data_IF_887984799244
#
_entry.id   IF_887984799244
#
_cell.length_a   1.000
_cell.length_b   1.000
_cell.length_c   1.000
_cell.angle_alpha   90.00
_cell.angle_beta   90.00
_cell.angle_gamma   90.00
#
_symmetry.space_group_name_H-M   'P 1'
#
loop_
_entity.id
_entity.type
_entity.pdbx_description
1 polymer ?
#
# COMPACT_ATOMS: atom_id res chain seq x y z
N UNK A 1 -3.00 -12.04 10.07
CA UNK A 1 -3.24 -10.70 9.18
C UNK A 1 -4.88 -10.22 8.84
N UNK A 2 -5.02 -9.21 8.80
CA UNK A 2 -6.29 -8.45 8.35
C UNK A 2 -6.36 -7.97 6.89
N UNK A 3 -7.46 -8.61 6.12
CA UNK A 3 -6.97 -7.82 4.38
C UNK A 3 -8.60 -7.22 4.05
N UNK A 4 -8.89 -6.45 4.08
CA UNK A 4 -9.61 -5.62 3.38
C UNK A 4 -9.80 -5.27 1.96
N UNK A 5 -10.64 -5.72 1.28
CA UNK A 5 -10.72 -5.31 -0.28
C UNK A 5 -11.95 -5.12 -0.32
N UNK A 6 -12.14 -4.09 -1.53
CA UNK A 6 -13.23 -3.01 -1.74
C UNK A 6 -14.54 -4.28 -2.31
N UNK A 7 -15.53 -4.16 -1.85
CA UNK A 7 -17.16 -4.34 -2.45
C UNK A 7 -17.12 -4.78 -4.07
N UNK A 8 -17.77 -6.01 -4.37
CA UNK A 8 -17.25 -6.04 -5.49
C UNK A 8 -18.26 -5.69 -6.42
N UNK A 9 -18.64 -4.65 -6.36
CA UNK A 9 -20.05 -4.17 -6.87
C UNK A 9 -19.51 -2.34 -7.05
N UNK A 10 -18.82 -1.71 -6.81
CA UNK A 10 -17.71 -1.19 -6.65
C UNK A 10 -16.36 -0.85 -7.38
N UNK A 11 -16.13 -2.13 -7.55
CA UNK A 11 -14.62 -2.31 -8.69
C UNK A 11 -14.31 -1.69 -9.94
N UNK A 12 -13.38 -0.61 -10.02
CA UNK A 12 -13.50 0.10 -11.30
C UNK A 12 -12.27 -0.68 -11.89
N UNK A 13 -12.24 -1.30 -12.93
CA UNK A 13 -10.99 -2.07 -13.69
C UNK A 13 -9.55 -1.22 -13.84
N UNK A 14 -10.46 0.27 -14.35
CA UNK A 14 -10.12 0.97 -14.76
C UNK A 14 -9.61 2.30 -14.13
N UNK A 15 -10.01 2.67 -12.86
CA UNK A 15 -9.33 3.55 -11.79
C UNK A 15 -7.76 3.10 -10.92
N UNK A 16 -7.53 3.88 -10.58
CA UNK A 16 -6.53 3.77 -9.70
C UNK A 16 -6.63 3.06 -8.90
N UNK A 17 -5.47 2.17 -8.08
CA UNK A 17 -5.96 1.63 -6.71
C UNK A 17 -5.23 2.20 -5.80
N UNK A 18 -5.50 2.41 -4.32
CA UNK A 18 -5.40 2.32 -3.06
C UNK A 18 -4.78 0.92 -2.19
N UNK A 19 -3.78 0.89 -1.99
CA UNK A 19 -2.99 -0.39 -1.21
C UNK A 19 -2.29 0.09 -0.18
N UNK A 20 -3.20 0.33 1.01
CA UNK A 20 -2.38 0.36 2.70
C UNK A 20 -1.84 -0.64 3.14
N UNK A 21 -0.99 -0.57 3.68
CA UNK A 21 -0.14 -1.09 4.49
C UNK A 21 0.08 -0.36 6.07
N UNK A 22 -0.93 -1.37 6.72
CA UNK A 22 -0.50 -0.99 8.06
C UNK A 22 -0.30 -1.84 9.39
N UNK A 23 0.94 -1.66 9.41
CA UNK A 23 1.70 -2.54 10.58
C UNK A 23 2.30 -1.61 11.52
N UNK A 24 2.92 -0.90 11.50
CA UNK A 24 3.15 0.21 12.71
C UNK A 24 2.01 1.30 13.57
N UNK A 25 0.75 1.61 12.40
CA UNK A 25 -0.30 2.15 12.59
C UNK A 25 -1.17 2.10 11.82
N UNK A 26 -2.39 2.31 12.34
CA UNK A 26 -3.32 2.73 10.89
C UNK A 26 -3.64 4.08 9.95
N UNK A 27 -3.78 3.58 8.97
CA UNK A 27 -3.42 4.46 8.30
C UNK A 27 -5.05 5.39 8.12
N UNK A 28 -5.57 6.83 8.04
CA UNK A 28 -6.49 7.40 8.19
C UNK A 28 -6.96 7.65 6.53
N UNK A 29 -8.31 7.45 6.09
CA UNK A 29 -8.81 7.30 4.79
C UNK A 29 -9.12 9.04 4.53
N UNK A 30 -9.24 9.29 5.56
CA UNK A 30 -9.61 11.13 4.94
C UNK A 30 -8.24 11.82 4.74
N UNK A 31 -6.98 11.36 5.13
CA UNK A 31 -5.63 11.91 4.28
C UNK A 31 -5.86 11.39 3.21
N UNK A 32 -6.21 10.14 2.88
CA UNK A 32 -5.94 9.90 1.49
C UNK A 32 -6.73 10.63 0.60
N UNK A 33 -7.95 10.66 0.70
CA UNK A 33 -9.51 11.24 0.16
C UNK A 33 -9.06 12.90 -0.07
N UNK A 34 -7.93 13.69 0.15
CA UNK A 34 -7.73 14.96 0.31
C UNK A 34 -6.18 14.64 -1.14
N UNK A 35 -6.27 13.65 -1.96
CA UNK A 35 -5.22 13.35 -2.55
C UNK A 35 -6.42 13.12 -3.90
N UNK A 36 -7.49 13.36 -4.04
CA UNK A 36 -8.28 12.81 -4.92
C UNK A 36 -8.45 11.86 -5.87
N UNK A 37 -7.77 10.56 -5.04
CA UNK A 37 -7.41 9.37 -6.10
C UNK A 37 -9.04 8.81 -5.46
N UNK A 38 -9.72 8.23 -6.45
CA UNK A 38 -10.76 7.55 -6.17
C UNK A 38 -11.04 6.10 -5.32
N UNK A 39 -11.87 6.35 -4.04
CA UNK A 39 -11.75 5.36 -3.52
C UNK A 39 -12.14 3.89 -3.64
N UNK A 40 -12.82 4.05 -5.13
CA UNK A 40 -13.21 2.14 -4.82
C UNK A 40 -12.30 1.19 -5.11
N UNK A 41 -11.11 1.13 -5.46
CA UNK A 41 -10.51 0.22 -5.51
C UNK A 41 -9.31 0.59 -4.03
N UNK A 42 -10.03 0.59 -2.84
CA UNK A 42 -9.50 0.67 -1.46
C UNK A 42 -9.01 -1.08 -1.30
N UNK A 43 -7.77 -1.28 -1.09
CA UNK A 43 -7.42 -2.27 0.18
C UNK A 43 -6.47 -2.16 1.31
N UNK A 44 -6.58 -3.08 1.99
CA UNK A 44 -5.34 -2.65 3.03
C UNK A 44 -5.12 -4.50 3.66
N UNK A 45 -3.79 -4.04 3.94
CA UNK A 45 -2.94 -5.62 4.82
C UNK A 45 -2.45 -4.71 6.02
N UNK A 46 -3.28 -5.06 7.40
CA UNK A 46 -3.10 -4.95 8.69
C UNK A 46 -2.94 -6.29 9.30
N UNK A 47 -2.36 -5.22 10.65
CA UNK A 47 -2.19 -6.29 11.45
C UNK A 47 -3.57 -6.34 12.77
N UNK A 48 -3.81 -6.56 13.64
CA UNK A 48 -4.81 -6.74 14.47
C UNK A 48 -4.67 -5.58 15.63
N UNK A 49 -3.35 -5.53 16.19
CA UNK A 49 -3.15 -4.25 16.84
C UNK A 49 -2.27 -3.72 16.48
N UNK A 50 -1.97 -2.44 15.27
CA UNK A 50 -0.92 -2.05 14.39
C UNK A 50 -0.08 -0.78 15.76
N UNK A 51 1.50 -1.56 15.92
CA UNK A 51 2.44 -0.81 16.96
C UNK A 51 3.86 -0.78 16.08
N UNK A 52 4.72 0.49 16.31
CA UNK A 52 6.18 -0.20 16.15
C UNK A 52 6.67 -0.83 16.34
N UNK A 53 6.55 -1.69 17.28
CA UNK A 53 7.00 -2.32 17.93
C UNK A 53 6.38 -4.07 17.50
N UNK A 54 5.73 -3.96 16.74
CA UNK A 54 4.48 -5.12 16.29
C UNK A 54 5.78 -5.83 15.44
N UNK A 55 6.48 -5.78 15.06
CA UNK A 55 7.66 -6.24 14.04
C UNK A 55 8.74 -6.82 15.37
N UNK A 56 9.25 -8.13 15.64
CA UNK A 56 9.76 -8.79 16.66
C UNK A 56 10.44 -9.82 16.23
N UNK A 57 10.38 -10.65 15.22
CA UNK A 57 10.50 -11.86 14.51
C UNK A 57 10.77 -12.04 13.65
N UNK A 58 11.24 -13.03 12.54
CA UNK A 58 11.35 -13.69 11.37
C UNK A 58 10.01 -13.99 10.81
N UNK A 59 9.74 -14.32 11.81
CA UNK A 59 8.20 -14.97 11.14
C UNK A 59 7.03 -14.74 10.91
N UNK A 60 7.43 -13.06 11.85
CA UNK A 60 6.04 -11.98 11.52
C UNK A 60 6.31 -11.27 10.50
N UNK A 61 7.78 -11.52 10.10
CA UNK A 61 8.11 -10.71 8.82
C UNK A 61 7.97 -11.35 7.49
N UNK A 62 7.90 -12.86 7.33
CA UNK A 62 7.72 -13.84 6.78
C UNK A 62 6.18 -13.91 6.21
N UNK A 63 5.18 -13.73 7.54
CA UNK A 63 3.60 -13.63 7.56
C UNK A 63 3.37 -12.20 6.50
N UNK A 64 3.96 -11.24 6.84
CA UNK A 64 3.74 -10.26 6.23
C UNK A 64 3.54 -10.67 4.56
N UNK A 65 5.04 -10.73 4.38
CA UNK A 65 5.43 -10.90 3.18
C UNK A 65 4.89 -11.77 2.74
N UNK A 66 4.54 -12.65 2.79
CA UNK A 66 3.15 -13.84 2.01
C UNK A 66 1.71 -13.35 1.79
N UNK A 67 1.05 -12.96 2.73
CA UNK A 67 0.10 -12.20 2.60
C UNK A 67 0.21 -10.77 1.63
N UNK A 68 0.89 -10.10 1.81
CA UNK A 68 1.51 -9.13 0.81
C UNK A 68 1.65 -9.61 -0.25
N UNK A 69 2.12 -10.49 -1.22
CA UNK A 69 2.55 -11.18 -2.03
C UNK A 69 1.09 -12.03 -2.56
N UNK A 70 0.11 -12.63 -1.75
CA UNK A 70 -1.10 -12.83 -2.54
C UNK A 70 -2.03 -11.83 -2.80
N UNK A 71 -2.05 -10.81 -1.50
CA UNK A 71 -3.01 -9.59 -1.96
C UNK A 71 -2.44 -8.90 -2.95
N UNK A 72 -1.25 -8.54 -3.38
CA UNK A 72 -0.71 -7.94 -4.84
C UNK A 72 -0.64 -8.37 -5.93
N UNK A 73 -0.41 -10.10 -6.08
CA UNK A 73 -0.89 -10.65 -7.26
C UNK A 73 -2.79 -10.82 -6.99
N UNK A 74 -3.60 -10.93 -6.34
CA UNK A 74 -4.71 -10.63 -6.68
C UNK A 74 -5.24 -9.51 -7.32
N UNK A 75 -4.28 -7.87 -7.09
CA UNK A 75 -4.84 -6.55 -7.16
C UNK A 75 -4.50 -7.10 -8.56
N UNK A 76 -3.06 -7.27 -8.79
CA UNK A 76 -2.28 -6.83 -10.00
C UNK A 76 -3.27 -7.70 -11.67
N UNK A 77 -4.16 -9.11 -10.90
CA UNK A 77 -4.76 -9.79 -11.61
C UNK A 77 -6.29 -8.97 -12.41
N UNK A 78 -6.64 -8.27 -11.05
CA UNK A 78 -7.83 -7.48 -11.20
C UNK A 78 -8.04 -6.03 -12.22
N UNK A 79 -6.60 -5.57 -11.88
CA UNK A 79 -6.37 -4.10 -11.92
C UNK A 79 -5.22 -4.13 -13.13
N UNK A 80 -5.06 -4.58 -13.79
CA UNK A 80 -3.88 -5.24 -14.98
C UNK A 80 -3.04 -3.53 -15.11
N UNK A 81 -3.98 -2.65 -15.37
CA UNK A 81 -3.43 -1.38 -16.54
C UNK A 81 -3.87 -0.45 -15.52
N UNK A 82 -3.80 -0.38 -14.13
CA UNK A 82 -4.45 0.94 -12.94
C UNK A 82 -2.73 0.58 -12.38
N UNK A 83 -2.38 2.21 -12.19
CA UNK A 83 -1.56 2.42 -10.95
C UNK A 83 -1.91 2.20 -9.59
N UNK A 84 -0.98 1.81 -8.67
CA UNK A 84 -1.05 1.42 -7.83
C UNK A 84 -0.71 2.26 -6.98
N UNK A 85 -1.22 2.84 -6.11
CA UNK A 85 -0.92 3.92 -5.03
C UNK A 85 -0.76 3.62 -3.55
N UNK A 86 0.23 3.25 -3.19
CA UNK A 86 0.65 2.57 -2.06
C UNK A 86 1.27 3.39 -0.62
N UNK A 87 0.53 3.12 0.02
CA UNK A 87 0.27 4.07 1.67
C UNK A 87 1.42 2.95 2.41
N UNK A 88 2.19 3.29 3.20
CA UNK A 88 3.07 2.75 3.91
C UNK A 88 3.07 2.81 5.36
N UNK A 89 2.82 2.38 6.51
CA UNK A 89 2.80 2.52 7.67
C UNK A 89 3.39 1.16 8.07
N UNK A 90 4.54 0.76 8.61
CA UNK A 90 5.39 -0.38 8.98
C UNK A 90 6.97 -0.02 8.95
N UNK A 91 7.68 -0.98 9.78
CA UNK A 91 9.00 -0.96 10.31
C UNK A 91 9.66 -1.45 8.94
N UNK A 92 10.52 -0.35 8.84
CA UNK A 92 11.64 -0.29 7.40
C UNK A 92 12.23 -1.79 6.91
N UNK A 93 11.97 -3.21 7.55
CA UNK A 93 12.27 -4.58 7.23
C UNK A 93 11.34 -5.14 6.38
N UNK A 94 9.90 -4.77 6.76
CA UNK A 94 8.73 -4.80 5.92
C UNK A 94 8.77 -4.17 4.65
N UNK A 95 9.17 -3.17 4.44
CA UNK A 95 9.13 -2.14 3.48
C UNK A 95 10.45 -2.40 2.44
N UNK A 96 11.27 -2.70 2.97
CA UNK A 96 12.48 -3.58 1.79
C UNK A 96 11.90 -4.75 1.13
N UNK A 97 11.31 -5.40 1.87
CA UNK A 97 10.86 -7.01 1.12
C UNK A 97 9.89 -6.61 0.22
N UNK A 98 8.79 -6.01 0.47
CA UNK A 98 7.87 -5.48 -0.33
C UNK A 98 8.47 -5.11 -1.54
N UNK A 99 9.28 -4.42 -1.68
CA UNK A 99 10.12 -3.51 -2.95
C UNK A 99 10.55 -4.52 -3.44
N UNK A 100 11.42 -5.60 -2.83
CA UNK A 100 12.00 -6.86 -3.47
C UNK A 100 11.53 -7.75 -4.53
N UNK A 101 9.55 -7.61 -4.37
CA UNK A 101 8.64 -8.66 -4.81
C UNK A 101 8.41 -7.49 -6.33
N UNK A 102 8.61 -6.69 -6.47
CA UNK A 102 8.60 -5.55 -7.29
C UNK A 102 9.51 -5.80 -8.78
N UNK A 103 8.42 -5.85 -9.17
CA UNK A 103 9.13 -6.03 -11.30
C UNK A 103 8.51 -5.05 -11.80
N UNK A 104 9.03 -3.63 -12.52
CA UNK A 104 8.29 -3.00 -13.34
C UNK A 104 7.89 -3.31 -14.56
N UNK A 105 8.37 -4.59 -15.15
CA UNK A 105 8.25 -5.07 -16.27
C UNK A 105 7.11 -6.22 -16.21
N UNK A 106 6.55 -6.76 -15.14
CA UNK A 106 5.58 -7.41 -15.29
C UNK A 106 4.27 -6.65 -14.38
N UNK A 107 4.99 -6.05 -13.37
CA UNK A 107 3.48 -5.28 -12.34
C UNK A 107 3.21 -3.89 -13.04
N UNK A 108 2.18 -3.38 -12.76
CA UNK A 108 1.88 -2.18 -12.96
C UNK A 108 2.13 -1.26 -12.56
N UNK A 109 2.11 0.17 -12.90
CA UNK A 109 3.15 1.42 -11.81
C UNK A 109 3.23 0.99 -9.99
N UNK A 110 3.64 1.40 -9.67
CA UNK A 110 3.48 1.26 -8.27
C UNK A 110 4.07 2.62 -8.03
N UNK A 111 3.63 3.54 -7.20
CA UNK A 111 3.42 5.06 -6.67
C UNK A 111 3.52 4.81 -5.15
N UNK A 112 4.81 5.64 -4.61
CA UNK A 112 4.40 5.41 -2.96
C UNK A 112 4.50 6.85 -2.71
N UNK A 113 3.55 6.53 -1.73
CA UNK A 113 3.45 7.75 -0.55
C UNK A 113 3.84 7.94 0.69
N UNK A 114 4.74 8.90 1.15
CA UNK A 114 5.22 8.96 2.49
C UNK A 114 4.27 9.73 3.27
N UNK A 115 3.93 9.43 4.28
CA UNK A 115 3.46 10.58 5.19
C UNK A 115 4.63 11.25 6.07
N UNK A 116 4.33 12.98 5.36
CA UNK A 116 5.30 13.91 6.38
C UNK A 116 4.92 15.08 6.42
N UNK A 117 4.97 15.56 7.11
CA UNK A 117 5.12 17.57 7.59
C UNK A 117 5.53 18.56 5.75
N UNK A 118 4.51 18.94 5.91
CA UNK A 118 4.49 20.42 4.83
C UNK A 118 4.79 21.17 5.33
N UNK A 119 5.19 22.78 4.19
CA UNK A 119 5.83 24.16 4.82
C UNK A 119 4.75 24.46 6.14
N UNK A 120 3.40 24.17 6.19
CA UNK A 120 3.02 24.88 7.18
C UNK A 120 2.88 23.77 8.59
N UNK A 121 3.65 22.59 8.06
CA UNK A 121 4.11 21.87 10.00
C UNK A 121 2.78 21.20 9.58
N UNK A 122 1.40 20.50 8.46
CA UNK A 122 0.82 20.12 8.86
C UNK A 122 0.77 18.80 8.23
N UNK A 123 0.42 17.65 8.73
CA UNK A 123 0.95 16.16 7.86
C UNK A 123 0.16 15.55 6.71
N UNK A 124 0.90 15.30 5.27
CA UNK A 124 0.21 15.33 4.48
C UNK A 124 1.26 13.72 3.59
N UNK A 125 0.07 13.31 3.01
CA UNK A 125 1.23 12.04 2.17
C UNK A 125 1.24 12.95 0.79
N UNK A 126 2.84 13.11 0.59
CA UNK A 126 3.28 13.26 -0.76
C UNK A 126 3.35 12.19 -1.27
N UNK A 127 3.37 11.84 -2.44
CA UNK A 127 4.45 10.94 -3.88
C UNK A 127 5.74 11.10 -3.69
N UNK A 128 6.66 10.69 -3.43
CA UNK A 128 7.88 10.34 -2.97
C UNK A 128 8.36 9.61 -4.67
N UNK A 129 8.06 8.69 -5.03
CA UNK A 129 8.74 7.95 -6.45
C UNK A 129 7.62 7.03 -7.02
N UNK A 130 7.34 7.20 -8.33
CA UNK A 130 6.73 6.02 -9.18
C UNK A 130 7.85 5.03 -9.27
N UNK A 131 7.86 3.87 -9.00
CA UNK A 131 8.59 3.08 -9.86
C UNK A 131 8.34 2.48 -11.09
N UNK A 132 7.93 2.80 -11.56
CA UNK A 132 7.87 2.48 -13.28
C UNK A 132 8.23 3.93 -13.93
N UNK A 133 8.58 5.20 -13.27
CA UNK A 133 9.46 6.24 -14.32
C UNK A 133 10.52 5.93 -14.35
N UNK A 134 11.45 4.73 -13.46
CA UNK A 134 12.87 4.37 -13.61
C UNK A 134 13.78 3.20 -14.92
N UNK A 135 12.50 2.95 -15.68
CA UNK A 135 13.05 2.34 -17.15
C UNK A 135 12.23 3.01 -18.05
#
# INVERSE_FOLDING_TARGET
MLISCPEGSLIKDSNPVILKIEISAKIDNKSIEQLIIPMNNLYSLSVKNPSVNWLQSLNQLHLVCREYRRLFEKITEIHKNSEINLFYAGPIPVAIFLGQIFNPRIYPPLVIYNWQKNENNLNEFKKVFGLGELL
#
